data_IF_133421869089
#
_entry.id   IF_133421869089
#
_cell.length_a   1.000
_cell.length_b   1.000
_cell.length_c   1.000
_cell.angle_alpha   90.00
_cell.angle_beta   90.00
_cell.angle_gamma   90.00
#
_symmetry.space_group_name_H-M   'P 1'
#
loop_
_entity.id
_entity.type
_entity.pdbx_description
1 polymer ?
#
# COMPACT_ATOMS: atom_id res chain seq x y z
N UNK A 1 11.94 -19.19 14.08
CA UNK A 1 11.75 -17.76 14.10
C UNK A 1 10.39 -17.71 15.03
N UNK A 2 10.54 -16.72 15.60
CA UNK A 2 8.72 -16.30 16.59
C UNK A 2 8.37 -15.57 15.42
N UNK A 3 6.94 -15.77 15.48
CA UNK A 3 5.76 -15.70 14.81
C UNK A 3 5.64 -14.26 15.64
N UNK A 4 5.01 -13.15 14.56
CA UNK A 4 4.79 -11.85 15.09
C UNK A 4 3.09 -12.06 14.79
N UNK A 5 2.44 -11.06 16.12
CA UNK A 5 0.88 -11.48 15.82
C UNK A 5 0.16 -9.62 16.32
N UNK A 6 1.20 -8.63 16.38
CA UNK A 6 1.14 -7.73 16.63
C UNK A 6 2.14 -6.75 15.65
N UNK A 7 1.32 -5.57 15.30
CA UNK A 7 1.15 -4.32 14.15
C UNK A 7 1.97 -3.58 14.77
N UNK A 8 2.89 -2.56 14.28
CA UNK A 8 3.13 -1.17 14.05
C UNK A 8 2.91 -0.58 12.77
N UNK A 9 3.47 0.51 12.49
CA UNK A 9 3.25 1.43 11.61
C UNK A 9 3.87 1.05 10.27
N UNK A 10 5.12 0.73 10.50
CA UNK A 10 6.17 0.12 9.73
C UNK A 10 5.08 -1.17 8.98
N UNK A 11 4.74 -2.25 9.84
CA UNK A 11 4.23 -3.27 9.08
C UNK A 11 2.80 -2.59 8.37
N UNK A 12 1.92 -1.62 8.48
CA UNK A 12 0.52 -1.39 7.66
C UNK A 12 1.37 -0.88 7.09
N UNK A 13 2.43 0.22 6.98
CA UNK A 13 2.54 0.61 5.66
C UNK A 13 3.56 -0.28 4.54
N UNK A 14 3.96 -1.44 4.59
CA UNK A 14 4.64 -2.39 4.12
C UNK A 14 3.13 -3.00 3.84
N UNK A 15 1.76 -3.67 4.51
CA UNK A 15 0.98 -4.17 4.37
C UNK A 15 -0.15 -3.37 2.47
N UNK A 16 -0.21 -1.96 3.12
CA UNK A 16 -1.05 -1.28 2.42
C UNK A 16 -0.10 -0.36 1.07
N UNK A 17 1.13 -0.34 1.25
CA UNK A 17 1.86 0.39 0.43
C UNK A 17 1.85 1.82 0.49
N UNK A 18 1.09 2.28 1.73
CA UNK A 18 1.05 3.89 1.70
C UNK A 18 1.78 4.57 2.85
N UNK A 19 2.04 5.47 2.50
CA UNK A 19 2.79 6.94 3.52
C UNK A 19 2.74 6.09 4.58
N UNK A 20 3.64 6.32 5.40
CA UNK A 20 4.20 6.33 6.94
C UNK A 20 3.14 7.02 7.75
N UNK A 21 2.80 8.30 7.25
CA UNK A 21 1.75 9.36 7.69
C UNK A 21 0.14 8.56 7.67
N UNK A 22 0.27 8.32 6.84
CA UNK A 22 -0.82 7.11 6.31
C UNK A 22 -1.29 6.24 7.63
N UNK A 23 0.09 5.23 7.44
CA UNK A 23 -0.21 4.15 7.97
C UNK A 23 -0.20 4.37 9.72
N UNK A 24 0.11 5.31 10.25
CA UNK A 24 0.07 6.24 11.90
C UNK A 24 -1.88 6.43 11.86
N UNK A 25 -2.00 7.46 11.04
CA UNK A 25 -3.94 7.58 11.20
C UNK A 25 -4.67 6.04 11.06
N UNK A 26 -4.09 5.21 9.89
CA UNK A 26 -4.55 4.29 9.78
C UNK A 26 -4.70 2.85 11.68
N UNK A 27 -3.28 3.11 11.54
CA UNK A 27 -3.76 2.62 13.29
C UNK A 27 -4.66 3.12 14.18
N UNK A 28 -4.84 4.27 14.25
CA UNK A 28 -5.33 5.47 15.45
C UNK A 28 -7.08 4.96 14.68
N UNK A 29 -7.51 5.12 13.35
CA UNK A 29 -8.47 4.44 13.05
C UNK A 29 -9.27 3.14 13.65
N UNK A 30 -8.01 2.15 13.61
CA UNK A 30 -8.21 0.98 14.17
C UNK A 30 -8.30 1.31 15.81
N UNK A 31 -7.90 1.74 15.95
CA UNK A 31 -7.95 1.92 17.58
C UNK A 31 -9.20 2.20 17.99
N UNK A 32 -9.71 3.21 17.05
CA UNK A 32 -11.19 3.46 17.51
C UNK A 32 -12.13 2.56 17.23
N UNK A 33 -11.54 1.91 16.10
CA UNK A 33 -12.89 1.34 15.80
C UNK A 33 -13.15 0.03 16.57
N UNK A 34 -11.85 -0.70 17.39
CA UNK A 34 -12.06 -1.54 18.18
C UNK A 34 -12.09 -1.02 19.25
N UNK A 35 -12.34 -0.23 19.97
CA UNK A 35 -12.42 0.51 21.31
C UNK A 35 -11.00 0.22 21.95
N UNK A 36 -9.49 0.47 21.61
CA UNK A 36 -8.42 -0.02 22.02
C UNK A 36 -7.72 1.31 22.61
N UNK A 37 -7.42 1.36 23.85
CA UNK A 37 -6.49 2.33 24.74
C UNK A 37 -5.52 2.88 23.39
N UNK A 38 -5.09 4.25 23.96
CA UNK A 38 -4.16 4.69 23.16
C UNK A 38 -2.51 4.17 23.07
N UNK A 39 -2.13 3.16 24.13
CA UNK A 39 -1.04 2.70 24.27
C UNK A 39 -1.49 0.61 23.98
N UNK A 40 -2.15 0.77 23.85
CA UNK A 40 -2.69 -0.98 23.76
C UNK A 40 -1.79 -1.27 22.28
N UNK A 41 -1.57 -2.33 22.52
CA UNK A 41 -1.21 -3.10 20.62
C UNK A 41 -2.24 -3.26 19.75
N UNK A 42 -1.58 -3.09 18.86
CA UNK A 42 -2.84 -3.97 17.86
C UNK A 42 -2.66 -4.69 17.10
N UNK A 43 -3.38 -6.16 17.36
CA UNK A 43 -3.19 -7.73 16.77
C UNK A 43 -3.74 -7.47 15.36
N UNK A 44 -3.35 -8.95 14.46
CA UNK A 44 -3.38 -9.20 12.84
C UNK A 44 -5.28 -8.96 13.15
N UNK A 45 -5.36 -9.66 14.35
CA UNK A 45 -7.18 -9.68 14.00
C UNK A 45 -8.02 -8.75 14.30
N UNK A 46 -7.15 -7.60 14.63
CA UNK A 46 -7.94 -6.27 14.81
C UNK A 46 -7.81 -5.31 12.96
N UNK A 47 -6.56 -5.67 13.02
CA UNK A 47 -6.53 -5.24 11.22
C UNK A 47 -7.46 -5.59 10.66
N UNK A 48 -7.62 -7.23 9.94
CA UNK A 48 -7.96 -8.16 9.10
C UNK A 48 -9.46 -7.46 9.39
N UNK A 49 -9.97 -7.55 11.05
CA UNK A 49 -11.53 -7.41 11.25
C UNK A 49 -12.08 -6.25 10.80
N UNK A 50 -11.17 -4.79 10.92
CA UNK A 50 -11.42 -3.39 10.31
C UNK A 50 -11.30 -2.76 8.95
N UNK A 51 -10.47 -3.92 8.32
CA UNK A 51 -10.36 -3.91 6.97
C UNK A 51 -10.72 -5.04 5.98
N UNK A 52 -11.52 -5.25 6.16
CA UNK A 52 -12.07 -6.71 6.07
C UNK A 52 -11.28 -7.90 5.25
N UNK A 53 -10.09 -8.39 5.93
CA UNK A 53 -8.82 -8.67 5.48
C UNK A 53 -8.89 -9.99 5.65
N UNK A 54 -8.56 -11.79 4.98
CA UNK A 54 -8.19 -12.56 5.69
C UNK A 54 -7.01 -13.00 6.65
N UNK A 55 -7.40 -13.34 8.24
CA UNK A 55 -6.31 -13.37 8.51
C UNK A 55 -4.84 -14.02 8.40
N UNK A 56 -5.20 -14.89 7.71
CA UNK A 56 -3.92 -15.87 7.38
C UNK A 56 -3.20 -15.11 6.04
N UNK A 57 -3.89 -14.12 5.06
CA UNK A 57 -3.20 -13.19 4.10
C UNK A 57 -2.02 -12.08 5.45
N UNK A 58 -2.72 -11.55 6.23
CA UNK A 58 -2.34 -10.85 7.09
C UNK A 58 -1.15 -11.35 8.01
N UNK A 59 -1.31 -12.45 8.73
CA UNK A 59 -0.29 -13.13 9.17
C UNK A 59 0.99 -13.63 8.16
N UNK A 60 0.56 -14.05 6.74
CA UNK A 60 1.74 -15.12 5.87
C UNK A 60 2.27 -13.50 5.63
N UNK A 61 1.83 -12.42 5.36
CA UNK A 61 2.19 -10.77 5.10
C UNK A 61 3.57 -10.01 6.17
N UNK A 62 3.55 -10.68 6.91
CA UNK A 62 4.00 -10.28 8.75
C UNK A 62 5.05 -10.93 8.87
N UNK A 63 4.66 -12.09 8.91
CA UNK A 63 5.67 -13.12 8.99
C UNK A 63 6.75 -13.77 7.63
N UNK A 64 6.36 -13.73 6.78
CA UNK A 64 7.17 -14.39 5.45
C UNK A 64 7.56 -13.28 4.80
N UNK A 65 9.06 -13.68 4.65
CA UNK A 65 9.74 -12.26 3.61
C UNK A 65 9.30 -12.27 2.21
N UNK A 66 8.57 -13.15 1.45
CA UNK A 66 7.87 -13.24 0.42
C UNK A 66 7.48 -12.10 -0.63
N UNK A 67 6.89 -10.90 1.01
CA UNK A 67 5.92 -9.72 0.76
C UNK A 67 7.19 -8.74 1.14
N UNK A 68 8.48 -8.42 1.90
CA UNK A 68 9.44 -7.99 2.45
C UNK A 68 10.08 -8.18 1.11
N UNK A 69 9.66 -6.61 0.02
CA UNK A 69 10.08 -6.07 -0.82
C UNK A 69 11.11 -5.65 -0.05
N UNK A 70 13.08 -5.81 -0.37
CA UNK A 70 13.78 -5.22 0.19
C UNK A 70 13.90 -3.77 0.53
N UNK A 71 14.78 -2.94 0.21
CA UNK A 71 14.67 -1.35 0.15
C UNK A 71 14.68 -1.78 -1.10
N UNK A 72 13.20 -0.81 -1.50
CA UNK A 72 13.06 -0.83 -3.37
C UNK A 72 14.23 0.36 -3.74
N UNK A 73 15.01 -0.36 -4.41
CA UNK A 73 16.04 0.21 -5.12
C UNK A 73 14.52 0.41 -6.29
N UNK A 74 14.68 1.97 -6.26
CA UNK A 74 13.69 2.63 -7.39
C UNK A 74 14.45 2.57 -8.35
N UNK A 75 16.12 2.27 -9.03
CA UNK A 75 16.49 2.13 -10.05
C UNK A 75 16.20 0.26 -10.95
N UNK A 76 16.20 -0.34 -9.65
CA UNK A 76 15.92 -1.27 -10.03
C UNK A 76 14.45 -1.95 -10.22
N UNK A 77 13.62 -1.01 -9.46
CA UNK A 77 11.94 -1.34 -9.93
C UNK A 77 11.74 -0.87 -11.48
N UNK A 78 12.46 0.48 -11.56
CA UNK A 78 12.34 1.23 -12.83
C UNK A 78 12.75 0.64 -14.05
N UNK A 79 13.95 -0.63 -14.08
CA UNK A 79 14.41 -1.49 -14.96
C UNK A 79 13.08 -3.01 -15.22
N UNK A 80 13.07 -3.05 -14.28
CA UNK A 80 12.14 -4.13 -14.29
C UNK A 80 10.63 -4.04 -14.35
N UNK A 81 10.41 -2.64 -14.61
CA UNK A 81 9.18 -2.09 -15.31
C UNK A 81 9.60 -1.80 -16.82
N UNK A 82 10.61 -1.71 -17.30
CA UNK A 82 10.97 -1.35 -18.56
C UNK A 82 10.98 -3.01 -19.28
N UNK A 83 11.17 -3.63 -18.70
CA UNK A 83 11.37 -5.03 -19.24
C UNK A 83 9.36 -5.43 -19.55
N UNK A 84 9.39 -5.50 -18.54
CA UNK A 84 7.44 -5.66 -18.61
C UNK A 84 6.81 -5.17 -19.60
N UNK A 85 7.14 -3.87 -20.09
CA UNK A 85 6.35 -2.72 -20.97
C UNK A 85 6.97 -3.15 -22.65
N UNK A 86 7.70 -3.82 -22.18
CA UNK A 86 7.81 -4.63 -23.83
C UNK A 86 7.23 -5.86 -24.01
N UNK A 87 6.35 -6.27 -23.17
CA UNK A 87 6.09 -7.73 -22.90
C UNK A 87 4.70 -8.37 -23.31
N UNK A 88 3.98 -6.82 -22.84
CA UNK A 88 2.56 -7.40 -22.64
C UNK A 88 1.79 -5.96 -22.71
N UNK A 89 0.60 -5.63 -24.00
CA UNK A 89 0.48 -4.18 -24.02
C UNK A 89 -0.89 -3.67 -23.73
N UNK A 90 -0.80 -4.21 -22.59
CA UNK A 90 -2.06 -4.14 -21.33
C UNK A 90 -2.03 -3.22 -20.22
N UNK A 91 -2.17 -1.62 -20.54
CA UNK A 91 -2.32 -0.97 -19.25
C UNK A 91 -3.34 -0.78 -18.57
N UNK A 92 -4.07 -1.73 -17.73
CA UNK A 92 -5.01 -1.18 -16.66
C UNK A 92 -4.46 -1.84 -15.54
N UNK A 93 -4.01 -0.74 -14.60
CA UNK A 93 -3.78 -0.51 -13.29
C UNK A 93 -4.97 -1.34 -12.58
N UNK A 94 -5.18 -1.59 -11.29
CA UNK A 94 -5.86 -1.95 -10.60
C UNK A 94 -6.46 -0.99 -9.45
N UNK A 95 -6.44 0.49 -10.00
CA UNK A 95 -7.20 1.45 -9.41
C UNK A 95 -8.60 1.15 -9.64
N UNK A 96 -9.15 2.02 -8.57
CA UNK A 96 -10.58 1.80 -8.14
C UNK A 96 -10.80 3.05 -7.63
N UNK A 97 -11.95 4.20 -8.62
CA UNK A 97 -11.93 5.83 -7.94
C UNK A 97 -11.96 5.96 -6.42
N UNK A 98 -12.33 4.70 -5.53
CA UNK A 98 -12.73 4.93 -4.04
C UNK A 98 -11.47 5.08 -3.60
N UNK A 99 -10.46 4.78 -3.88
CA UNK A 99 -9.05 4.89 -3.55
C UNK A 99 -8.99 6.85 -3.16
N UNK A 100 -9.57 7.54 -4.11
CA UNK A 100 -9.65 8.96 -4.09
C UNK A 100 -9.77 9.64 -3.01
N UNK A 101 -10.68 9.15 -1.92
CA UNK A 101 -11.34 9.84 -0.37
C UNK A 101 -10.22 9.84 0.56
N UNK A 102 -9.16 9.11 0.35
CA UNK A 102 -7.99 9.00 1.07
C UNK A 102 -6.95 10.12 0.59
N UNK A 103 -6.66 10.28 -0.71
CA UNK A 103 -5.74 11.24 -1.07
C UNK A 103 -5.57 13.05 -0.83
N UNK A 104 -5.00 13.61 -0.88
CA UNK A 104 -4.88 14.90 -0.39
C UNK A 104 -5.21 15.82 -1.48
N UNK A 105 -5.18 16.99 -1.90
CA UNK A 105 -6.00 17.90 -3.19
C UNK A 105 -4.42 17.56 -3.97
N UNK A 106 -3.14 17.44 -2.93
CA UNK A 106 -1.81 17.72 -4.24
C UNK A 106 -1.70 16.41 -4.77
N UNK A 107 -2.12 15.12 -4.22
CA UNK A 107 -1.67 14.13 -4.78
C UNK A 107 -2.70 13.42 -6.09
N UNK A 108 -3.56 13.98 -5.83
CA UNK A 108 -5.11 13.99 -6.88
C UNK A 108 -4.84 14.91 -8.35
N UNK A 109 -3.78 16.20 -7.80
CA UNK A 109 -3.49 16.88 -9.22
C UNK A 109 -2.07 16.49 -9.81
N UNK A 110 -1.25 15.67 -9.11
CA UNK A 110 0.12 15.06 -9.81
C UNK A 110 -0.20 14.34 -10.68
N UNK A 111 -1.54 13.07 -10.10
CA UNK A 111 -2.20 11.95 -11.29
C UNK A 111 -2.74 12.72 -12.34
N UNK A 112 -3.10 13.68 -12.16
CA UNK A 112 -3.59 14.83 -13.42
C UNK A 112 -2.74 15.33 -14.00
N UNK A 113 -1.52 14.85 -14.18
CA UNK A 113 -0.76 15.89 -14.46
C UNK A 113 0.03 14.78 -15.16
N UNK A 114 -0.06 13.86 -14.96
CA UNK A 114 0.83 12.66 -15.20
C UNK A 114 -0.30 12.08 -16.84
N UNK A 115 -1.16 12.00 -16.68
CA UNK A 115 -2.29 11.30 -17.31
C UNK A 115 -2.54 12.18 -18.82
N UNK A 116 -1.59 13.73 -18.70
CA UNK A 116 -1.76 14.21 -19.85
C UNK A 116 -0.43 14.66 -20.51
N UNK A 117 1.26 14.28 -19.74
CA UNK A 117 2.24 13.95 -20.63
C UNK A 117 1.69 12.79 -21.85
N UNK A 118 1.34 11.79 -21.43
CA UNK A 118 1.26 10.90 -21.99
C UNK A 118 0.33 11.10 -23.82
N UNK A 119 0.05 11.91 -23.93
CA UNK A 119 -0.75 12.86 -25.12
C UNK A 119 -0.25 13.32 -26.24
N UNK A 120 1.21 13.89 -26.07
CA UNK A 120 1.90 14.55 -26.55
C UNK A 120 3.16 13.68 -27.28
N UNK A 121 2.96 12.04 -27.29
CA UNK A 121 4.42 11.33 -27.36
C UNK A 121 3.89 10.10 -28.40
N UNK A 122 2.73 10.54 -29.27
CA UNK A 122 2.26 10.01 -30.70
C UNK A 122 2.23 10.83 -31.73
N UNK A 123 2.84 11.22 -32.47
CA UNK A 123 2.75 11.89 -33.56
C UNK A 123 3.72 11.72 -34.47
N UNK A 124 3.53 10.98 -35.50
CA UNK A 124 3.79 10.93 -36.55
C UNK A 124 5.48 10.10 -36.97
#
# INVERSE_FOLDING_TARGET
MKKKLFLNSTDVHQITGLSMRSAQNMMQYIRTERNLGKHQVIGIFDFAFVFNLPVTVVFDFVNSDLYKKGPIDDEALRIEYQKKSLENGYTHYLYNKDFDICMSPADLKKRNATDNDDKDGVAS
#
